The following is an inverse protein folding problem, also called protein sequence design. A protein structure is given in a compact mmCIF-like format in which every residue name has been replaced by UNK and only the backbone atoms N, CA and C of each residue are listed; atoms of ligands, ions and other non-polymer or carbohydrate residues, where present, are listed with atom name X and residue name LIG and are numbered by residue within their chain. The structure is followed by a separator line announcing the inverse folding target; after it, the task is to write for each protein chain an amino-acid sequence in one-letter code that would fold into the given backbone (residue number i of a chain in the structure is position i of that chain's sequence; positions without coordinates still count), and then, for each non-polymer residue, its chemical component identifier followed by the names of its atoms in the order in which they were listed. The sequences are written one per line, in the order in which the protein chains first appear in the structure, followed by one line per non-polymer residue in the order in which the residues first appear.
data_IF_780905597107
#
_entry.id   IF_780905597107
#
_cell.length_a   1.000
_cell.length_b   1.000
_cell.length_c   1.000
_cell.angle_alpha   90.00
_cell.angle_beta   90.00
_cell.angle_gamma   90.00
#
_symmetry.space_group_name_H-M   'P 1'
#
loop_
_entity.id
_entity.type
_entity.pdbx_description
1 polymer ?
#
# COMPACT_ATOMS: atom_id res chain seq x y z
N UNK A 1 11.58 -7.38 11.11
CA UNK A 1 11.16 -8.46 10.63
C UNK A 1 10.74 -7.75 8.92
N UNK A 2 10.68 -8.60 7.50
CA UNK A 2 10.40 -8.70 7.31
C UNK A 2 9.12 -9.04 6.01
N UNK A 3 8.62 -8.78 5.33
CA UNK A 3 7.09 -8.92 4.93
C UNK A 3 7.14 -8.68 2.80
N UNK A 4 6.44 -9.47 2.42
CA UNK A 4 5.88 -8.90 1.09
C UNK A 4 4.57 -9.12 1.00
N UNK A 5 3.74 -8.66 0.04
CA UNK A 5 2.28 -8.52 0.20
C UNK A 5 1.69 -6.97 -1.43
N UNK A 6 1.15 -7.22 -1.30
CA UNK A 6 -0.28 -5.71 -2.11
C UNK A 6 -0.54 -5.02 -1.57
N UNK A 7 -0.24 -3.58 -1.74
CA UNK A 7 -0.84 -3.06 -0.91
C UNK A 7 -1.93 -2.33 -1.94
N UNK A 8 -1.88 -2.46 -3.43
CA UNK A 8 -3.29 -2.46 -3.73
C UNK A 8 -3.30 -3.54 -5.19
N UNK A 9 -4.65 -3.49 -5.44
CA UNK A 9 -5.13 -4.97 -6.72
C UNK A 9 -5.82 -4.04 -7.43
N UNK A 10 -5.59 -4.45 -9.19
CA UNK A 10 -5.45 -3.51 -9.80
C UNK A 10 -7.17 -3.64 -10.45
N UNK A 11 -7.49 -2.96 -11.11
CA UNK A 11 -9.26 -3.22 -11.37
C UNK A 11 -10.16 -3.49 -10.47
N UNK A 12 -9.92 -3.73 -8.80
CA UNK A 12 -10.41 -4.30 -7.83
C UNK A 12 -10.96 -3.35 -7.35
N UNK A 13 -12.98 -2.59 -7.33
CA UNK A 13 -12.49 -1.79 -6.26
C UNK A 13 -12.77 -1.99 -5.12
N UNK A 14 -12.48 -1.22 -3.73
CA UNK A 14 -12.13 -0.93 -2.44
C UNK A 14 -13.62 -0.21 -1.86
N UNK A 15 -13.75 -0.18 -0.79
CA UNK A 15 -14.49 0.06 -0.04
C UNK A 15 -15.12 1.59 -0.01
N UNK A 16 -14.12 2.32 -0.51
CA UNK A 16 -14.38 3.51 -0.73
C UNK A 16 -15.06 4.24 -1.86
N UNK A 17 -15.38 2.82 -2.99
CA UNK A 17 -15.88 3.42 -4.57
C UNK A 17 -14.75 3.50 -5.38
N UNK A 18 -13.50 3.60 -4.89
CA UNK A 18 -12.35 3.79 -5.68
C UNK A 18 -11.54 2.41 -6.84
N UNK A 19 -11.21 2.14 -7.98
CA UNK A 19 -10.86 1.44 -8.38
C UNK A 19 -9.02 2.13 -9.72
N UNK A 20 -8.68 0.87 -8.67
CA UNK A 20 -6.74 1.68 -9.32
C UNK A 20 -7.00 0.50 -10.65
N UNK A 21 -6.28 1.71 -11.37
CA UNK A 21 -5.81 0.90 -12.99
C UNK A 21 -4.59 0.59 -13.02
N UNK A 22 -3.92 -0.12 -13.69
CA UNK A 22 -2.35 -0.34 -14.07
C UNK A 22 -1.93 0.85 -14.27
N UNK A 23 -0.78 1.26 -13.71
CA UNK A 23 -0.11 2.20 -14.50
C UNK A 23 -0.42 3.59 -13.61
N UNK A 24 -1.13 3.39 -12.64
CA UNK A 24 -1.83 4.28 -12.50
C UNK A 24 -0.51 4.85 -10.96
N UNK A 25 0.64 4.14 -10.27
CA UNK A 25 1.63 4.77 -9.80
C UNK A 25 3.30 4.87 -10.67
N UNK A 26 2.90 4.53 -11.48
CA UNK A 26 4.11 4.67 -12.35
C UNK A 26 4.96 6.10 -12.26
N UNK A 27 3.99 7.33 -12.73
CA UNK A 27 4.81 8.30 -12.83
C UNK A 27 5.40 8.41 -11.26
N UNK A 28 4.33 8.30 -9.95
CA UNK A 28 5.03 8.67 -8.32
C UNK A 28 6.16 7.46 -8.41
N UNK A 29 6.21 6.29 -8.75
CA UNK A 29 7.64 5.00 -8.39
C UNK A 29 8.57 5.96 -9.17
N UNK A 30 8.61 6.42 -10.45
CA UNK A 30 9.55 7.37 -11.25
C UNK A 30 10.19 8.32 -10.53
N UNK A 31 9.26 9.34 -10.09
CA UNK A 31 9.93 10.35 -9.29
C UNK A 31 10.38 10.14 -7.81
N UNK A 32 10.16 9.00 -7.57
CA UNK A 32 10.55 8.51 -5.94
C UNK A 32 11.96 7.76 -5.88
N UNK A 33 12.93 7.41 -6.90
CA UNK A 33 14.23 7.01 -7.16
C UNK A 33 14.87 8.23 -6.76
N UNK A 34 14.89 8.95 -6.53
CA UNK A 34 15.24 10.20 -5.66
C UNK A 34 14.70 10.77 -4.23
N UNK A 35 13.81 10.55 -3.32
CA UNK A 35 13.29 10.65 -2.47
C UNK A 35 13.59 9.69 -1.31
N UNK A 36 14.07 8.48 -1.74
CA UNK A 36 14.34 7.65 -1.22
C UNK A 36 13.74 6.59 -0.47
N UNK A 37 13.62 5.85 0.37
CA UNK A 37 12.32 4.52 0.51
C UNK A 37 11.30 5.07 1.21
N UNK A 38 10.27 4.26 1.32
CA UNK A 38 8.67 4.78 1.38
C UNK A 38 8.40 4.68 2.76
N UNK A 39 7.92 5.32 4.03
CA UNK A 39 7.87 4.92 5.41
C UNK A 39 6.85 3.67 5.57
N UNK A 40 6.42 2.78 5.90
CA UNK A 40 5.40 1.62 6.75
C UNK A 40 4.97 2.55 7.98
N UNK A 41 3.86 2.97 7.83
CA UNK A 41 2.92 3.78 9.21
C UNK A 41 1.95 2.40 9.18
N UNK A 42 1.42 2.64 10.91
CA UNK A 42 0.44 2.01 11.78
C UNK A 42 -1.11 2.77 11.37
N UNK A 43 -1.80 2.44 10.45
CA UNK A 43 -3.07 2.49 10.36
C UNK A 43 -3.25 4.55 10.08
N UNK A 44 -2.60 4.91 8.94
CA UNK A 44 -2.47 5.62 8.60
C UNK A 44 -1.34 6.82 9.51
N UNK A 45 -0.94 6.66 10.83
CA UNK A 45 -0.62 7.56 11.35
C UNK A 45 0.46 7.85 11.06
N UNK A 46 1.11 9.40 10.82
CA UNK A 46 2.41 9.86 10.41
C UNK A 46 3.42 9.97 11.31
N UNK A 47 2.88 10.12 12.71
CA UNK A 47 3.77 10.16 14.00
C UNK A 47 3.47 8.54 14.44
N UNK A 48 3.53 7.72 13.65
CA UNK A 48 3.53 6.36 14.38
C UNK A 48 4.25 5.49 12.64
N UNK A 49 5.18 5.96 12.38
CA UNK A 49 6.39 5.41 11.46
C UNK A 49 6.71 4.08 12.53
N UNK A 50 6.44 2.47 11.15
CA UNK A 50 6.67 0.97 12.01
C UNK A 50 7.88 0.61 11.22
N UNK A 51 7.87 1.17 9.85
CA UNK A 51 9.24 0.15 9.26
C UNK A 51 9.19 1.21 8.13
N UNK A 52 9.55 0.42 6.93
CA UNK A 52 9.80 0.91 5.76
C UNK A 52 9.73 -0.11 4.32
N UNK A 53 9.63 1.12 3.17
CA UNK A 53 9.46 -0.34 2.26
C UNK A 53 10.76 -0.39 1.82
N UNK A 54 11.35 -1.40 1.22
CA UNK A 54 12.21 -2.11 0.10
C UNK A 54 12.30 -1.72 -1.02
N UNK A 55 11.34 -2.50 -1.43
CA UNK A 55 11.07 -2.44 -2.91
C UNK A 55 9.13 -2.41 -3.19
N UNK A 56 9.21 -1.89 -4.20
CA UNK A 56 7.59 -1.19 -4.41
C UNK A 56 7.90 -1.10 -6.27
N UNK A 57 6.69 -2.05 -6.75
CA UNK A 57 6.90 -2.44 -7.79
C UNK A 57 5.39 -2.81 -8.33
N UNK A 58 4.87 -2.48 -9.70
CA UNK A 58 2.90 -2.65 -10.28
C UNK A 58 4.20 -3.68 -10.92
N UNK A 59 2.58 -4.88 -11.25
CA UNK A 59 3.04 -5.91 -11.38
C UNK A 59 1.54 -5.79 -12.73
N UNK A 60 1.23 -7.58 -12.68
CA UNK A 60 -0.36 -7.61 -13.68
C UNK A 60 -1.19 -7.13 -12.55
N UNK A 61 -0.77 -8.03 -11.35
CA UNK A 61 -1.96 -8.31 -10.27
C UNK A 61 -2.20 -6.83 -9.79
N UNK A 62 -1.11 -5.79 -9.44
CA UNK A 62 -1.46 -4.70 -8.05
C UNK A 62 -0.23 -4.14 -8.01
N UNK A 63 0.25 -3.10 -7.07
CA UNK A 63 1.33 -2.48 -6.54
C UNK A 63 1.53 -3.37 -5.70
N UNK A 64 2.81 -3.76 -5.45
CA UNK A 64 3.64 -5.08 -5.04
C UNK A 64 4.63 -4.67 -4.28
N UNK A 65 4.55 -4.94 -2.79
CA UNK A 65 5.56 -4.36 -1.69
C UNK A 65 6.48 -5.67 -1.21
N UNK A 66 7.61 -5.14 -0.90
CA UNK A 66 8.71 -5.93 0.25
C UNK A 66 9.02 -4.30 1.11
N UNK A 67 8.91 -5.46 2.32
CA UNK A 67 9.31 -3.89 3.49
C UNK A 67 10.28 -4.56 4.93
N UNK A 68 10.51 -3.86 5.61
CA UNK A 68 10.73 -4.59 6.88
C UNK A 68 10.15 -3.62 7.63
N UNK A 69 9.43 -4.17 8.62
CA UNK A 69 9.32 -3.36 10.48
C UNK A 69 10.15 -3.74 11.28
N UNK A 70 10.40 -2.46 12.14
CA UNK A 70 10.98 -2.03 12.97
C UNK A 70 10.36 -2.11 14.51
N UNK A 71 9.67 -1.92 14.31
CA UNK A 71 8.14 -1.91 15.89
C UNK A 71 8.17 -3.13 15.90
N UNK A 72 8.66 -3.48 17.00
CA UNK A 72 8.34 -5.06 17.18
C UNK A 72 6.74 -5.56 17.93
N UNK A 73 5.83 -4.39 18.33
CA UNK A 73 4.50 -4.42 18.34
C UNK A 73 3.72 -5.26 17.26
N UNK A 74 4.13 -3.96 16.58
CA UNK A 74 3.64 -4.16 14.78
C UNK A 74 4.28 -5.56 14.34
N UNK A 75 5.52 -5.86 14.32
CA UNK A 75 5.71 -6.99 14.27
C UNK A 75 5.38 -8.43 14.53
N UNK A 76 4.84 -8.46 15.94
CA UNK A 76 4.43 -9.78 16.45
C UNK A 76 2.88 -10.16 15.79
N UNK A 77 2.04 -8.52 16.28
CA UNK A 77 0.72 -8.67 15.55
C UNK A 77 0.51 -9.24 14.01
N UNK A 78 1.61 -8.94 13.17
CA UNK A 78 1.26 -9.54 12.26
C UNK A 78 2.17 -10.85 11.88
N UNK A 79 3.48 -11.22 12.59
CA UNK A 79 3.70 -12.30 13.05
C UNK A 79 2.27 -13.56 13.51
N UNK A 80 1.84 -12.78 14.49
CA UNK A 80 0.60 -13.68 14.52
C UNK A 80 -1.17 -13.72 13.99
N UNK A 81 -0.56 -12.85 12.83
CA UNK A 81 -1.60 -12.68 11.83
C UNK A 81 -2.98 -12.26 12.37
N UNK A 82 -3.34 -11.35 13.53
CA UNK A 82 -3.97 -10.81 13.79
C UNK A 82 -4.11 -9.26 13.24
N UNK A 83 -3.04 -8.31 12.30
CA UNK A 83 -2.90 -7.71 11.91
C UNK A 83 -2.41 -7.81 10.32
N UNK A 84 -2.91 -7.71 9.55
CA UNK A 84 -2.01 -8.16 7.93
C UNK A 84 -3.11 -7.59 6.94
N UNK A 85 -3.63 -6.34 7.24
CA UNK A 85 -4.18 -5.93 5.78
C UNK A 85 -3.31 -4.53 5.44
N UNK A 86 -2.46 -4.61 4.31
CA UNK A 86 -2.28 -2.98 3.93
C UNK A 86 -3.05 -2.30 2.95
N UNK A 87 -2.32 -0.95 3.36
CA UNK A 87 -3.09 0.57 2.49
C UNK A 87 -2.17 1.14 2.40
N UNK A 88 -2.62 2.28 1.68
CA UNK A 88 -1.52 3.39 0.99
C UNK A 88 -2.16 4.87 1.10
N UNK A 89 -1.29 5.83 1.34
CA UNK A 89 -2.04 7.05 1.14
C UNK A 89 -1.45 7.49 0.11
N UNK A 90 -2.40 8.63 -0.87
CA UNK A 90 -2.33 8.61 -1.85
C UNK A 90 -2.81 10.16 -2.22
N UNK A 91 -2.55 11.41 -2.91
CA UNK A 91 -3.49 11.69 -4.03
C UNK A 91 -3.86 11.76 -5.30
N UNK A 92 -4.86 11.42 -5.60
CA UNK A 92 -5.79 11.44 -7.10
C UNK A 92 -4.81 12.84 -7.89
N UNK A 93 -3.97 12.25 -9.27
CA UNK A 93 -4.06 12.81 -9.73
C UNK A 93 -4.77 13.38 -11.47
N UNK A 94 -5.16 11.86 -11.14
CA UNK A 94 -6.22 11.69 -12.67
C UNK A 94 -7.05 10.41 -12.25
N UNK A 95 -8.30 10.89 -12.17
CA UNK A 95 -9.27 10.21 -12.21
C UNK A 95 -10.43 10.29 -13.00
N UNK A 96 -11.35 9.37 -13.34
CA UNK A 96 -12.60 9.16 -14.04
C UNK A 96 -13.84 8.94 -13.33
N UNK A 97 -14.46 9.72 -13.05
CA UNK A 97 -16.08 9.08 -12.24
C UNK A 97 -16.74 8.11 -13.10
N UNK A 98 -17.15 7.34 -12.65
CA UNK A 98 -18.10 6.68 -12.80
C UNK A 98 -19.43 6.42 -11.71
N UNK A 99 -20.61 5.32 -12.24
CA UNK A 99 -21.68 5.34 -11.48
C UNK A 99 -21.47 4.81 -10.25
N UNK A 100 -20.31 4.11 -10.12
CA UNK A 100 -20.27 3.52 -8.79
C UNK A 100 -18.83 3.85 -8.40
N UNK A 101 -18.04 4.91 -7.86
CA UNK A 101 -17.29 5.87 -7.84
C UNK A 101 -16.21 6.36 -8.44
N UNK A 102 -14.95 5.95 -8.54
CA UNK A 102 -14.40 6.46 -10.14
C UNK A 102 -12.77 5.44 -9.95
N UNK A 103 -12.27 5.64 -11.01
CA UNK A 103 -11.14 4.99 -11.91
C UNK A 103 -9.32 5.88 -11.53
N UNK A 104 -8.87 5.29 -10.51
CA UNK A 104 -7.84 6.15 -10.41
C UNK A 104 -6.82 5.65 -11.22
N UNK A 105 -6.46 6.37 -12.37
CA UNK A 105 -5.92 6.61 -13.71
C UNK A 105 -4.43 7.04 -13.61
N UNK A 106 -3.88 8.25 -12.43
CA UNK A 106 -2.58 8.07 -11.82
C UNK A 106 -2.79 9.13 -10.29
N UNK A 107 -2.37 8.55 -9.26
CA UNK A 107 -1.92 8.60 -7.85
C UNK A 107 -0.15 9.01 -7.87
N UNK A 108 -0.06 10.41 -7.06
CA UNK A 108 0.79 10.50 -5.83
C UNK A 108 1.09 9.74 -4.72
N UNK A 109 2.25 8.95 -4.33
CA UNK A 109 2.32 7.99 -3.43
C UNK A 109 3.19 8.51 -2.22
N UNK A 110 2.39 8.64 -1.28
CA UNK A 110 2.97 9.09 -0.18
C UNK A 110 3.24 7.60 0.77
N UNK A 111 2.74 6.94 1.18
CA UNK A 111 3.10 6.12 2.12
C UNK A 111 2.36 4.64 1.97
N UNK A 112 2.62 3.58 2.92
CA UNK A 112 2.07 2.20 2.85
C UNK A 112 1.86 1.73 4.48
N UNK A 113 0.79 1.77 4.83
CA UNK A 113 0.31 1.34 5.65
C UNK A 113 -0.02 0.11 6.55
N UNK A 114 0.72 -0.20 7.51
CA UNK A 114 0.08 -2.05 7.77
C UNK A 114 -1.50 -1.84 8.60
N UNK A 115 -2.57 -1.71 8.31
CA UNK A 115 -3.70 -1.68 9.17
C UNK A 115 -4.58 -2.54 9.42
N UNK A 116 -5.48 -2.71 10.39
CA UNK A 116 -6.18 -3.34 10.44
C UNK A 116 -7.68 -4.04 9.66
N UNK A 117 -8.16 -2.94 9.04
CA UNK A 117 -9.28 -2.79 7.98
C UNK A 117 -8.64 -2.05 6.63
N UNK A 118 -7.95 -2.25 5.39
CA UNK A 118 -8.19 -2.37 4.65
C UNK A 118 -8.99 -1.60 4.11
N UNK A 119 -8.98 -0.52 3.12
CA UNK A 119 -9.99 -0.11 2.48
C UNK A 119 -9.97 -1.19 1.19
N UNK A 120 -8.86 -2.21 0.67
CA UNK A 120 -9.55 -3.00 -0.19
C UNK A 120 -8.95 -4.11 0.22
N UNK A 121 -9.92 -5.35 0.73
CA UNK A 121 -9.93 -6.50 1.25
C UNK A 121 -9.23 -7.14 0.99
N UNK A 122 -8.23 -7.31 -0.59
CA UNK A 122 -7.44 -7.97 -0.84
C UNK A 122 -6.12 -7.47 -0.70
N UNK A 123 -5.78 -6.05 -0.52
CA UNK A 123 -4.36 -5.97 -0.45
C UNK A 123 -4.35 -6.16 1.48
N UNK A 124 -3.10 -7.30 1.34
CA UNK A 124 -3.06 -8.07 2.25
C UNK A 124 -1.51 -8.40 2.44
N UNK A 125 -0.48 -8.47 3.79
CA UNK A 125 0.63 -9.11 3.47
C UNK A 125 0.22 -10.48 2.83
N UNK A 126 1.46 -11.07 2.41
CA UNK A 126 1.19 -12.53 1.89
C UNK A 126 2.54 -13.19 2.28
N UNK A 127 3.56 -12.85 3.02
CA UNK A 127 4.67 -13.43 3.11
C UNK A 127 5.50 -12.76 4.52
N UNK A 128 6.00 -13.59 5.64
CA UNK A 128 6.48 -12.73 6.73
C UNK A 128 7.89 -13.57 6.73
N UNK A 129 8.90 -12.75 6.93
CA UNK A 129 10.36 -13.48 7.43
C UNK A 129 11.21 -12.96 8.31
N UNK A 130 11.24 -13.65 9.73
CA UNK A 130 12.09 -12.88 10.74
C UNK A 130 12.50 -12.31 10.51
#
# INVERSE_FOLDING_TARGET
MRFAGYAAIFGKRDLGGDVIKPGAFARSLAARASDGPLPVFWQHRADRRIGTIDTIAEDERGLRVIGTLTDAGAAALLRDRTVRGLSFGYRATAARRTAAGRDLQAVDLFEVSLVTQPMQPLAQVHLVRP
#
